data_IF_058695830831
#
_entry.id   IF_058695830831
#
_cell.length_a   1.000
_cell.length_b   1.000
_cell.length_c   1.000
_cell.angle_alpha   90.00
_cell.angle_beta   90.00
_cell.angle_gamma   90.00
#
_symmetry.space_group_name_H-M   'P 1'
#
loop_
_entity.id
_entity.type
_entity.pdbx_description
1 polymer ?
#
# COMPACT_ATOMS: atom_id res chain seq x y z
N UNK A 1 -2.79 -33.58 -28.48
CA UNK A 1 -3.41 -33.45 -27.06
C UNK A 1 -3.78 -32.05 -27.17
N UNK A 2 -5.28 -32.04 -26.77
CA UNK A 2 -6.25 -31.11 -26.40
C UNK A 2 -5.69 -30.82 -25.43
N UNK A 3 -5.96 -29.27 -25.07
CA UNK A 3 -5.71 -28.67 -23.52
C UNK A 3 -6.90 -29.37 -22.92
N UNK A 4 -6.56 -29.35 -21.59
CA UNK A 4 -8.07 -30.00 -20.63
C UNK A 4 -8.54 -28.42 -20.60
N UNK A 5 -10.18 -28.91 -19.88
CA UNK A 5 -10.97 -27.32 -20.24
C UNK A 5 -10.33 -26.11 -18.59
N UNK A 6 -10.48 -25.51 -18.79
CA UNK A 6 -10.29 -24.41 -18.19
C UNK A 6 -11.46 -23.96 -17.27
N UNK A 7 -11.29 -24.59 -15.95
CA UNK A 7 -12.79 -24.38 -14.78
C UNK A 7 -12.95 -22.65 -14.54
N UNK A 8 -13.90 -22.85 -14.20
CA UNK A 8 -14.22 -21.43 -14.31
C UNK A 8 -13.96 -20.50 -12.69
N UNK A 9 -13.13 -18.98 -12.89
CA UNK A 9 -12.77 -18.47 -11.74
C UNK A 9 -13.33 -18.68 -10.66
N UNK A 10 -15.13 -18.31 -10.60
CA UNK A 10 -16.29 -18.44 -9.58
C UNK A 10 -15.70 -20.17 -9.08
N UNK A 11 -15.03 -21.11 -9.48
CA UNK A 11 -14.97 -22.76 -9.01
C UNK A 11 -13.58 -22.90 -7.99
N UNK A 12 -12.49 -21.65 -8.00
CA UNK A 12 -10.99 -21.56 -8.26
C UNK A 12 -10.98 -20.71 -6.91
N UNK A 13 -12.25 -19.66 -6.71
CA UNK A 13 -11.53 -18.38 -5.28
C UNK A 13 -12.42 -18.43 -4.71
N UNK A 14 -12.48 -18.34 -3.31
CA UNK A 14 -13.42 -17.97 -2.13
C UNK A 14 -13.30 -16.43 -1.78
N UNK A 15 -14.45 -16.11 -1.75
CA UNK A 15 -14.92 -14.49 -1.28
C UNK A 15 -14.05 -14.12 -0.10
N UNK A 16 -13.75 -12.86 0.28
CA UNK A 16 -13.06 -12.68 1.89
C UNK A 16 -14.19 -12.68 2.04
N UNK A 17 -14.31 -12.85 3.75
CA UNK A 17 -15.73 -13.12 4.63
C UNK A 17 -16.28 -11.51 4.50
N UNK A 18 -15.69 -10.52 4.73
CA UNK A 18 -16.33 -9.15 4.35
C UNK A 18 -17.23 -8.88 3.05
N UNK A 19 -17.29 -9.35 1.80
CA UNK A 19 -17.92 -9.50 1.25
C UNK A 19 -19.20 -10.72 1.19
N UNK A 20 -19.15 -11.56 2.56
CA UNK A 20 -19.95 -12.77 2.08
C UNK A 20 -20.81 -12.12 3.86
N UNK A 21 -20.50 -10.74 4.29
CA UNK A 21 -21.35 -10.09 5.44
C UNK A 21 -21.92 -9.36 5.42
N UNK A 22 -23.21 -9.67 5.87
CA UNK A 22 -24.01 -8.39 5.86
C UNK A 22 -24.17 -6.80 6.20
N UNK A 23 -22.90 -6.93 7.66
CA UNK A 23 -22.52 -5.79 7.95
C UNK A 23 -21.33 -5.25 7.19
N UNK A 24 -21.57 -4.53 6.42
CA UNK A 24 -19.91 -3.93 5.56
C UNK A 24 -19.94 -2.43 5.77
N UNK A 25 -18.78 -1.88 5.65
CA UNK A 25 -18.94 -0.60 6.09
C UNK A 25 -17.80 -0.27 4.59
N UNK A 26 -18.59 1.34 4.00
CA UNK A 26 -18.15 1.84 3.19
C UNK A 26 -16.63 2.31 3.47
N UNK A 27 -16.09 2.40 4.38
CA UNK A 27 -14.79 2.91 4.58
C UNK A 27 -13.61 1.72 4.37
N UNK A 28 -13.89 0.37 4.11
CA UNK A 28 -13.20 -0.39 3.79
C UNK A 28 -12.63 -0.15 2.18
N UNK A 29 -13.75 0.61 1.30
CA UNK A 29 -13.35 1.15 -0.17
C UNK A 29 -12.53 2.07 -0.39
N UNK A 30 -12.76 2.81 0.62
CA UNK A 30 -11.55 4.62 0.70
C UNK A 30 -10.72 4.83 1.64
N UNK A 31 -9.57 4.19 1.20
CA UNK A 31 -8.22 4.56 2.30
C UNK A 31 -8.10 6.91 2.12
N UNK A 32 -9.01 6.71 3.64
CA UNK A 32 -8.23 8.33 4.41
C UNK A 32 -7.34 8.08 5.07
N UNK A 33 -5.90 9.44 4.51
CA UNK A 33 -4.87 9.32 4.88
C UNK A 33 -4.80 10.22 6.37
N UNK A 34 -5.76 10.74 6.57
CA UNK A 34 -5.84 11.31 7.86
C UNK A 34 -5.93 10.55 9.67
N UNK A 35 -6.86 9.71 9.09
CA UNK A 35 -6.98 9.04 10.40
C UNK A 35 -6.20 8.12 10.14
N UNK A 36 -5.80 7.31 9.13
CA UNK A 36 -4.53 6.40 9.38
C UNK A 36 -3.09 7.46 9.87
N UNK A 37 -3.29 8.33 9.90
CA UNK A 37 -1.46 8.87 10.04
C UNK A 37 -1.76 9.32 11.88
N UNK A 38 -3.09 10.14 12.01
CA UNK A 38 -3.61 9.78 13.16
C UNK A 38 -3.54 8.61 14.46
N UNK A 39 -3.66 7.38 13.76
CA UNK A 39 -3.18 6.06 14.34
C UNK A 39 -5.09 5.77 14.75
N UNK A 40 -6.09 6.58 13.96
CA UNK A 40 -7.28 6.09 14.35
C UNK A 40 -7.41 4.77 14.73
N UNK A 41 -8.30 4.22 15.55
CA UNK A 41 -8.36 2.42 15.77
C UNK A 41 -9.37 2.03 15.53
N UNK A 42 -10.21 2.76 14.08
CA UNK A 42 -11.39 2.71 12.97
C UNK A 42 -10.69 2.61 12.19
N UNK A 43 -9.71 2.92 11.83
CA UNK A 43 -9.23 2.93 10.37
C UNK A 43 -8.73 0.93 10.12
N UNK A 44 -9.79 0.49 8.93
CA UNK A 44 -9.46 -0.92 8.81
C UNK A 44 -8.12 -1.17 9.12
N UNK A 45 -8.58 -2.67 9.81
CA UNK A 45 -6.58 -3.67 10.30
C UNK A 45 -5.50 -3.49 8.64
N UNK A 46 -6.14 -3.70 7.98
CA UNK A 46 -5.70 -3.65 6.91
C UNK A 46 -4.65 -2.39 6.05
N UNK A 47 -5.19 -1.53 6.65
CA UNK A 47 -4.86 -0.28 5.90
C UNK A 47 -3.66 0.24 7.34
N UNK A 48 -4.32 -0.47 8.83
CA UNK A 48 -2.62 0.21 10.00
C UNK A 48 -1.84 -0.34 10.04
N UNK A 49 -2.34 -1.69 9.57
CA UNK A 49 -1.04 -2.41 9.91
C UNK A 49 -0.25 -2.61 8.87
N UNK A 50 1.21 -1.90 9.11
CA UNK A 50 2.19 -1.67 7.58
C UNK A 50 2.74 -3.20 6.86
N UNK A 51 2.48 -4.53 7.89
CA UNK A 51 3.05 -5.81 6.84
C UNK A 51 1.65 -6.22 6.15
N UNK A 52 0.40 -5.85 6.70
CA UNK A 52 -0.84 -6.27 5.59
C UNK A 52 -0.93 -5.27 4.73
N UNK A 53 -0.58 -3.75 4.82
CA UNK A 53 -1.04 -2.91 4.39
C UNK A 53 -0.39 -3.33 2.80
N UNK A 54 1.33 -3.69 3.22
CA UNK A 54 2.03 -3.89 1.71
C UNK A 54 1.87 -5.43 1.15
N UNK A 55 1.34 -6.14 1.88
CA UNK A 55 0.47 -8.19 1.37
C UNK A 55 -0.96 -8.06 0.94
N UNK A 56 -1.60 -6.89 0.98
CA UNK A 56 -2.56 -6.22 0.53
C UNK A 56 -2.43 -5.51 -0.84
N UNK A 57 -1.52 -4.81 -0.99
CA UNK A 57 -1.53 -3.90 -1.35
C UNK A 57 0.11 -4.40 -2.50
N UNK A 58 -0.67 -4.72 -3.72
CA UNK A 58 0.66 -4.88 -4.86
C UNK A 58 1.07 -3.59 -5.84
N UNK A 59 2.91 -3.62 -5.50
CA UNK A 59 3.65 -2.96 -5.39
C UNK A 59 3.78 -2.71 -7.00
N UNK A 60 2.89 -2.12 -7.88
CA UNK A 60 3.04 -1.79 -9.16
C UNK A 60 4.71 -1.26 -8.85
N UNK A 61 4.87 -1.91 -10.32
CA UNK A 61 6.49 -1.09 -10.59
C UNK A 61 6.58 0.25 -10.70
N UNK A 62 5.75 1.20 -10.78
CA UNK A 62 5.99 2.46 -11.08
C UNK A 62 5.60 3.29 -9.28
N UNK A 63 4.65 2.51 -8.86
CA UNK A 63 4.61 2.93 -7.14
C UNK A 63 5.98 1.91 -6.60
N UNK A 64 6.96 1.66 -6.91
CA UNK A 64 8.23 1.16 -6.37
C UNK A 64 9.33 2.05 -6.58
N UNK A 65 9.51 2.40 -7.87
CA UNK A 65 9.88 3.36 -8.25
C UNK A 65 9.57 4.61 -7.82
N UNK A 66 8.50 4.94 -7.12
CA UNK A 66 8.45 6.56 -6.94
C UNK A 66 8.83 6.35 -5.37
N UNK A 67 8.61 5.38 -4.47
CA UNK A 67 8.65 4.68 -3.26
C UNK A 67 10.79 4.76 -3.26
N UNK A 68 11.20 4.40 -4.41
CA UNK A 68 12.70 4.44 -4.32
C UNK A 68 12.95 5.86 -4.34
N UNK A 69 12.55 6.86 -4.99
CA UNK A 69 13.01 7.92 -4.94
C UNK A 69 12.75 8.46 -3.73
N UNK A 70 11.37 8.43 -2.55
CA UNK A 70 11.07 9.06 -1.78
C UNK A 70 12.35 8.77 -1.12
N UNK A 71 12.71 7.39 -0.19
CA UNK A 71 13.29 6.92 0.63
C UNK A 71 14.64 6.70 -0.05
N UNK A 72 15.17 6.81 -1.04
CA UNK A 72 16.77 7.61 -1.60
C UNK A 72 16.78 9.09 -1.41
N UNK A 73 15.68 10.03 -1.08
CA UNK A 73 15.58 11.31 -0.62
C UNK A 73 16.08 11.42 1.20
N UNK A 74 15.05 10.54 1.87
CA UNK A 74 14.89 10.42 3.23
C UNK A 74 16.04 10.14 3.48
N UNK A 75 17.09 9.21 2.97
CA UNK A 75 18.32 8.51 3.04
C UNK A 75 19.43 9.70 3.32
N UNK A 76 18.77 10.80 2.31
CA UNK A 76 20.14 12.09 2.25
C UNK A 76 20.89 11.67 1.16
N UNK A 77 19.62 10.64 0.11
CA UNK A 77 20.37 10.59 -0.83
C UNK A 77 20.09 11.83 -1.92
N UNK A 78 20.18 11.40 -3.61
CA UNK A 78 19.22 12.67 -4.76
C UNK A 78 18.04 12.50 -4.43
N UNK A 79 17.22 13.68 -5.56
CA UNK A 79 15.70 13.10 -5.49
C UNK A 79 15.04 14.27 -5.95
N UNK A 80 13.76 14.29 -6.21
CA UNK A 80 12.77 16.04 -6.90
C UNK A 80 11.95 15.87 -5.11
N UNK A 81 12.20 16.69 -4.69
CA UNK A 81 11.29 17.61 -3.63
C UNK A 81 10.21 18.01 -3.38
N UNK A 82 9.55 18.25 -4.93
CA UNK A 82 7.77 18.10 -5.01
C UNK A 82 7.26 16.87 -5.88
N UNK A 83 6.56 16.00 -5.59
CA UNK A 83 6.09 15.10 -6.27
C UNK A 83 4.68 15.21 -6.02
N UNK A 84 4.21 15.27 -7.36
CA UNK A 84 2.79 15.50 -8.11
C UNK A 84 2.14 14.07 -8.50
N UNK A 85 1.30 13.82 -7.33
CA UNK A 85 0.40 12.26 -7.59
C UNK A 85 -0.48 12.93 -8.86
N UNK A 86 -0.28 12.67 -10.15
CA UNK A 86 -1.01 12.42 -11.30
C UNK A 86 -1.55 10.93 -10.92
N UNK A 87 -2.27 10.21 -10.80
CA UNK A 87 -3.13 9.39 -11.39
C UNK A 87 -4.63 9.41 -12.26
N UNK A 88 -4.97 9.33 -13.19
CA UNK A 88 -6.14 9.08 -13.65
C UNK A 88 -7.03 8.66 -12.91
N UNK A 89 -8.42 9.33 -12.31
CA UNK A 89 -9.55 8.70 -11.67
C UNK A 89 -9.11 7.32 -11.55
N UNK A 90 -9.73 6.89 -9.83
CA UNK A 90 -9.26 5.78 -8.89
C UNK A 90 -8.12 5.13 -9.03
N UNK A 91 -6.71 5.59 -9.65
CA UNK A 91 -5.80 5.32 -9.52
C UNK A 91 -5.00 4.61 -8.14
N UNK A 92 -5.53 5.61 -6.86
CA UNK A 92 -4.77 4.62 -6.07
C UNK A 92 -3.94 6.01 -5.84
N UNK A 93 -4.53 7.11 -5.23
CA UNK A 93 -3.16 8.50 -5.06
C UNK A 93 -3.46 7.93 -3.05
N UNK A 94 -4.65 7.64 -2.67
CA UNK A 94 -4.40 7.95 -1.11
C UNK A 94 -3.39 6.53 -0.70
N UNK A 95 -4.15 5.20 -1.50
CA UNK A 95 -3.22 3.70 -1.32
C UNK A 95 -0.89 4.48 -1.54
N UNK A 96 -1.04 5.65 -2.62
CA UNK A 96 0.87 5.88 -2.62
C UNK A 96 0.88 6.17 -1.62
N UNK A 97 -0.26 7.76 -1.05
CA UNK A 97 0.40 8.38 0.15
C UNK A 97 0.69 7.40 1.13
N UNK A 98 -0.98 6.82 1.30
CA UNK A 98 -0.39 5.51 2.70
C UNK A 98 1.13 4.74 2.53
N UNK A 99 1.21 4.20 1.26
CA UNK A 99 2.36 3.44 0.83
C UNK A 99 4.07 4.15 1.53
N UNK A 100 3.57 5.72 0.74
CA UNK A 100 5.33 6.33 1.20
C UNK A 100 5.00 6.42 2.76
N UNK A 101 4.24 6.98 3.09
CA UNK A 101 3.96 7.12 5.01
C UNK A 101 4.12 5.71 5.43
N UNK A 102 3.83 4.53 5.31
CA UNK A 102 4.51 3.42 5.92
C UNK A 102 5.49 3.05 6.21
N UNK A 103 6.19 3.13 4.62
CA UNK A 103 7.31 2.81 4.63
C UNK A 103 8.22 4.17 5.10
N UNK A 104 7.92 5.41 5.04
CA UNK A 104 8.54 6.32 5.96
C UNK A 104 9.03 5.90 7.10
N UNK A 105 7.94 5.52 8.05
CA UNK A 105 7.76 5.43 9.65
C UNK A 105 8.38 4.09 10.21
N UNK A 106 8.50 3.11 8.73
CA UNK A 106 8.56 1.76 9.54
C UNK A 106 9.28 0.94 8.02
N UNK A 107 10.34 1.13 7.65
CA UNK A 107 10.93 0.61 6.26
C UNK A 107 11.10 -0.68 6.36
N UNK A 108 10.90 -1.35 7.34
CA UNK A 108 11.66 -2.56 7.26
C UNK A 108 10.28 -3.38 6.99
N UNK A 109 8.61 -2.93 7.16
CA UNK A 109 7.31 -3.44 6.54
C UNK A 109 7.41 -3.58 5.16
N UNK A 110 8.03 -3.17 4.39
CA UNK A 110 8.26 -3.51 3.22
C UNK A 110 9.14 -4.98 2.70
N UNK A 111 9.66 -5.57 3.78
CA UNK A 111 10.32 -7.30 3.74
C UNK A 111 9.37 -8.11 4.03
N UNK A 112 8.31 -7.87 4.16
CA UNK A 112 7.03 -8.62 4.22
C UNK A 112 6.12 -9.24 2.81
N UNK A 113 7.07 -8.62 1.65
CA UNK A 113 6.46 -8.64 -0.05
C UNK A 113 8.43 -8.89 -0.33
N UNK A 114 8.33 -9.81 -2.12
CA UNK A 114 9.48 -9.80 -2.47
C UNK A 114 10.14 -8.06 -2.97
N UNK A 115 8.79 -7.74 -3.54
CA UNK A 115 8.87 -6.59 -4.28
C UNK A 115 9.91 -4.74 -3.64
N UNK A 116 9.51 -5.07 -2.53
CA UNK A 116 10.22 -4.74 -1.49
C UNK A 116 11.54 -4.47 -0.71
N UNK A 117 11.64 -5.82 -1.46
CA UNK A 117 13.86 -5.59 -1.22
C UNK A 117 14.41 -4.71 -2.21
N UNK A 118 15.44 -4.44 -1.33
CA UNK A 118 16.86 -3.28 -2.27
C UNK A 118 15.87 -1.93 -2.15
N UNK A 119 14.84 -1.90 -1.97
CA UNK A 119 14.53 -0.07 -1.28
C UNK A 119 15.13 0.22 -0.29
N UNK A 120 15.33 1.39 -0.47
CA UNK A 120 16.21 2.43 0.93
C UNK A 120 15.30 2.39 1.76
N UNK A 121 15.89 1.92 3.21
CA UNK A 121 15.75 2.10 4.28
C UNK A 121 15.97 3.47 5.09
N UNK A 122 14.97 4.39 5.41
CA UNK A 122 15.77 5.60 6.12
C UNK A 122 15.39 4.95 7.72
N UNK A 123 16.49 5.98 8.24
CA UNK A 123 15.97 6.02 10.11
C UNK A 123 14.75 6.43 9.83
N UNK A 124 13.77 5.67 11.31
CA UNK A 124 12.75 6.50 11.49
C UNK A 124 12.40 7.69 10.94
N UNK A 125 11.28 8.38 10.03
CA UNK A 125 11.49 9.50 10.10
C UNK A 125 10.04 10.42 10.88
N UNK A 126 10.57 11.55 11.33
CA UNK A 126 9.13 11.57 11.67
C UNK A 126 8.39 12.42 10.65
N UNK A 127 6.90 11.95 10.89
CA UNK A 127 6.01 12.15 9.72
C UNK A 127 4.66 13.04 10.44
N UNK A 128 4.89 14.12 11.27
CA UNK A 128 4.12 14.72 12.38
C UNK A 128 3.69 16.43 11.39
N UNK A 129 3.82 15.48 10.46
CA UNK A 129 3.62 17.55 9.37
C UNK A 129 3.32 17.17 7.64
N UNK A 130 2.49 16.26 7.81
CA UNK A 130 1.90 15.22 6.58
C UNK A 130 0.65 15.81 6.49
#
# INVERSE_FOLDING_TARGET
MSPAPTRPWLELVSLHPDVLSENFSEDIFALDLGPLADGNPNVPPVYRDREHFFRASYLTSGLRSRLQDVLSRLTGGGGNRVLKLVTPFGGGKSHTLAARFHAARTPKALDAIPEGKGLPGPRTVRTDLL
#
